data_IF_480670831141
#
_entry.id   IF_480670831141
#
_cell.length_a   1.000
_cell.length_b   1.000
_cell.length_c   1.000
_cell.angle_alpha   90.00
_cell.angle_beta   90.00
_cell.angle_gamma   90.00
#
_symmetry.space_group_name_H-M   'P 1'
#
loop_
_entity.id
_entity.type
_entity.pdbx_description
1 polymer ?
#
# COMPACT_ATOMS: atom_id res chain seq x y z
N UNK A 1 -14.74 17.19 8.74
CA UNK A 1 -14.09 15.90 9.39
C UNK A 1 -14.13 15.11 8.51
N UNK A 2 -12.73 14.33 8.99
CA UNK A 2 -12.37 13.46 7.76
C UNK A 2 -13.23 12.20 7.48
N UNK A 3 -13.10 11.80 6.13
CA UNK A 3 -14.05 11.08 5.35
C UNK A 3 -14.05 9.74 6.10
N UNK A 4 -15.13 9.17 6.08
CA UNK A 4 -15.10 7.70 6.71
C UNK A 4 -14.86 6.29 5.34
N UNK A 5 -14.26 5.23 6.03
CA UNK A 5 -14.04 4.44 5.00
C UNK A 5 -13.95 2.95 5.76
N UNK A 6 -14.24 1.96 5.08
CA UNK A 6 -13.89 0.69 5.19
C UNK A 6 -12.66 0.38 4.85
N UNK A 7 -11.40 -0.39 5.56
CA UNK A 7 -10.06 -1.07 4.88
C UNK A 7 -10.15 -2.24 5.19
N UNK A 8 -9.78 -3.37 3.85
CA UNK A 8 -9.20 -4.83 4.90
C UNK A 8 -7.85 -4.79 4.71
N UNK A 9 -6.97 -5.54 4.98
CA UNK A 9 -5.01 -6.11 4.85
C UNK A 9 -5.06 -7.18 5.05
N UNK A 10 -4.76 -8.42 3.95
CA UNK A 10 -4.26 -9.38 3.71
C UNK A 10 -3.09 -9.93 3.42
N UNK A 11 -2.70 -10.56 4.60
CA UNK A 11 -1.58 -10.75 4.59
C UNK A 11 -1.29 -11.64 2.84
N UNK A 12 0.07 -11.22 2.14
CA UNK A 12 0.57 -11.92 0.74
C UNK A 12 1.84 -12.55 1.08
N UNK A 13 1.82 -13.68 0.30
CA UNK A 13 3.52 -14.15 0.42
C UNK A 13 3.50 -14.50 -1.21
N UNK A 14 4.90 -14.90 -1.54
CA UNK A 14 5.08 -15.60 -2.91
C UNK A 14 4.53 -17.25 -3.17
N UNK A 15 3.99 -17.62 -4.07
CA UNK A 15 4.14 -19.04 -3.64
C UNK A 15 5.47 -19.85 -4.10
N UNK A 16 6.06 -20.44 -2.98
CA UNK A 16 6.99 -21.82 -3.02
C UNK A 16 7.51 -22.84 -4.32
N UNK A 17 5.62 -22.94 -4.39
CA UNK A 17 6.06 -24.40 -5.32
C UNK A 17 5.32 -23.90 -6.97
N UNK A 18 6.03 -24.48 -7.81
CA UNK A 18 5.62 -24.75 -9.06
C UNK A 18 5.84 -23.17 -9.74
N UNK A 19 6.31 -21.94 -9.32
CA UNK A 19 6.54 -20.61 -9.91
C UNK A 19 8.09 -20.25 -8.74
N UNK A 20 9.12 -20.32 -10.15
CA UNK A 20 10.46 -20.51 -10.00
C UNK A 20 10.86 -18.78 -9.19
N UNK A 21 12.04 -18.47 -8.25
CA UNK A 21 12.19 -17.33 -8.10
C UNK A 21 12.25 -16.63 -9.25
N UNK A 22 11.15 -15.08 -8.81
CA UNK A 22 11.19 -14.30 -9.72
C UNK A 22 12.74 -13.19 -9.12
N UNK A 23 13.88 -13.54 -9.91
CA UNK A 23 14.78 -12.34 -10.09
C UNK A 23 14.89 -11.31 -10.98
N UNK A 24 15.89 -10.21 -10.80
CA UNK A 24 16.07 -9.23 -11.77
C UNK A 24 17.34 -9.99 -12.55
N UNK A 25 17.84 -8.75 -13.40
CA UNK A 25 18.99 -9.02 -14.32
C UNK A 25 20.69 -9.32 -12.91
N UNK A 26 19.80 -8.24 -12.48
CA UNK A 26 21.46 -8.65 -11.00
C UNK A 26 21.05 -9.57 -10.26
N UNK A 27 19.88 -10.74 -10.40
CA UNK A 27 20.11 -11.79 -9.54
C UNK A 27 19.10 -11.60 -8.34
N UNK A 28 18.37 -10.18 -7.86
CA UNK A 28 18.05 -9.85 -7.06
C UNK A 28 16.55 -9.98 -6.95
N UNK A 29 15.71 -10.76 -5.77
CA UNK A 29 14.43 -10.67 -5.79
C UNK A 29 13.71 -10.05 -6.55
N UNK A 30 12.79 -10.06 -6.89
CA UNK A 30 11.22 -9.51 -7.48
C UNK A 30 9.98 -9.75 -7.53
N UNK A 31 9.12 -9.21 -6.72
CA UNK A 31 7.92 -9.81 -6.78
C UNK A 31 7.43 -10.50 -7.85
N UNK A 32 6.46 -11.80 -7.77
CA UNK A 32 6.01 -12.76 -8.77
C UNK A 32 5.04 -11.82 -9.69
N UNK A 33 5.82 -12.08 -11.00
CA UNK A 33 4.40 -11.74 -12.18
C UNK A 33 3.06 -12.65 -12.55
N UNK A 34 3.63 -13.95 -12.61
CA UNK A 34 2.75 -14.89 -12.84
C UNK A 34 1.28 -15.30 -12.09
N UNK A 35 0.05 -15.27 -12.40
CA UNK A 35 -1.06 -15.82 -12.04
C UNK A 35 -0.74 -16.70 -11.36
N UNK A 36 -1.07 -16.70 -9.90
CA UNK A 36 -1.39 -17.56 -8.61
C UNK A 36 0.56 -17.61 -8.53
N UNK A 37 0.77 -17.12 -8.52
CA UNK A 37 2.59 -17.03 -8.08
C UNK A 37 2.45 -15.74 -6.95
N UNK A 38 1.44 -15.23 -6.40
CA UNK A 38 0.54 -14.41 -5.46
C UNK A 38 -0.10 -15.16 -4.32
N UNK A 39 -0.19 -15.46 -3.24
CA UNK A 39 -1.36 -16.45 -2.31
C UNK A 39 -1.18 -15.24 -1.45
N UNK A 40 -2.91 -15.29 -0.94
CA UNK A 40 -3.53 -14.77 0.59
C UNK A 40 -2.73 -16.41 1.76
N UNK A 41 -1.92 -15.37 2.80
CA UNK A 41 -1.33 -16.80 3.51
C UNK A 41 -2.25 -16.86 4.84
N UNK A 42 -3.56 -15.66 4.79
CA UNK A 42 -4.03 -15.44 6.19
C UNK A 42 -3.48 -15.07 7.51
N UNK A 43 -4.03 -15.39 8.92
CA UNK A 43 -3.52 -14.59 9.93
C UNK A 43 -3.61 -13.04 9.77
N UNK A 44 -2.79 -12.77 11.47
CA UNK A 44 -2.92 -10.86 11.42
C UNK A 44 -4.23 -10.45 11.70
N UNK A 45 -4.20 -9.82 10.81
CA UNK A 45 -5.37 -8.91 10.17
C UNK A 45 -6.18 -9.46 8.99
N UNK A 46 -5.75 -10.52 8.40
CA UNK A 46 -6.19 -10.83 7.09
C UNK A 46 -7.62 -11.82 7.61
N UNK A 47 -9.01 -11.65 6.22
CA UNK A 47 -10.34 -11.53 6.31
C UNK A 47 -11.09 -11.15 7.35
N UNK A 48 -9.86 -9.71 7.99
CA UNK A 48 -11.22 -8.56 8.71
C UNK A 48 -11.13 -7.62 8.16
N UNK A 49 -12.21 -6.82 8.60
CA UNK A 49 -12.68 -5.19 8.09
C UNK A 49 -12.72 -4.28 9.14
N UNK A 50 -12.11 -3.11 9.06
CA UNK A 50 -11.83 -2.20 9.95
C UNK A 50 -12.71 -0.74 9.41
N UNK A 51 -13.31 -0.51 10.16
CA UNK A 51 -14.17 0.75 9.89
C UNK A 51 -13.22 2.11 10.38
N UNK A 52 -13.28 3.15 10.01
CA UNK A 52 -12.92 4.38 10.37
C UNK A 52 -14.20 4.77 10.52
N UNK A 53 -14.28 6.01 11.20
CA UNK A 53 -15.47 6.91 11.67
C UNK A 53 -15.00 8.17 11.42
N UNK A 54 -13.76 8.45 11.18
CA UNK A 54 -13.18 9.55 10.75
C UNK A 54 -12.46 10.36 12.12
N UNK A 55 -13.20 9.44 13.56
CA UNK A 55 -12.05 9.99 14.74
C UNK A 55 -11.24 8.99 15.43
N UNK A 56 -11.41 7.31 14.89
CA UNK A 56 -10.62 6.17 15.34
C UNK A 56 -11.17 4.71 14.07
N UNK A 57 -10.44 3.82 14.55
CA UNK A 57 -10.40 2.69 13.44
C UNK A 57 -11.14 1.35 14.21
N UNK A 58 -12.16 1.05 14.12
CA UNK A 58 -12.18 -0.38 15.02
C UNK A 58 -12.71 -1.22 14.17
N UNK A 59 -12.47 -2.28 14.66
CA UNK A 59 -12.92 -3.78 13.50
C UNK A 59 -14.48 -3.82 13.50
N UNK A 60 -14.92 -4.21 12.51
CA UNK A 60 -16.09 -4.27 11.63
C UNK A 60 -16.64 -5.55 11.12
N UNK A 61 -17.87 -6.16 11.02
CA UNK A 61 -18.37 -6.43 9.90
C UNK A 61 -18.48 -6.00 9.05
N UNK A 62 -18.54 -6.47 7.50
CA UNK A 62 -19.26 -5.67 6.14
C UNK A 62 -20.60 -5.81 6.15
N UNK A 63 -20.62 -4.82 5.91
CA UNK A 63 -22.28 -4.26 5.58
C UNK A 63 -22.82 -4.06 4.53
N UNK A 64 -23.89 -4.67 4.63
CA UNK A 64 -24.87 -5.35 3.42
C UNK A 64 -25.92 -4.46 2.45
N UNK A 65 -26.32 -3.38 3.30
CA UNK A 65 -27.07 -2.94 2.86
C UNK A 65 -26.90 -1.19 3.33
N UNK A 66 -26.50 -0.11 2.31
CA UNK A 66 -25.97 -0.34 0.82
C UNK A 66 -24.68 -1.03 0.93
N UNK A 67 -24.28 -1.88 0.39
CA UNK A 67 -22.74 -2.14 0.02
C UNK A 67 -22.04 -1.24 -0.23
N UNK A 68 -20.37 -0.94 0.70
CA UNK A 68 -19.40 0.15 0.40
C UNK A 68 -19.25 -0.01 -1.11
N UNK A 69 -18.89 1.07 -1.50
CA UNK A 69 -18.15 1.46 -2.52
C UNK A 69 -16.71 1.35 -3.10
N UNK A 70 -16.27 0.46 -3.46
CA UNK A 70 -14.71 0.42 -3.63
C UNK A 70 -13.97 1.42 -3.93
N UNK A 71 -13.01 1.84 -3.51
CA UNK A 71 -12.13 2.94 -3.94
C UNK A 71 -10.80 2.54 -4.86
N UNK A 72 -9.27 2.21 -3.93
CA UNK A 72 -8.53 1.26 -4.53
C UNK A 72 -8.00 0.21 -3.79
N UNK A 73 -7.72 -0.54 -4.39
CA UNK A 73 -6.47 -1.73 -4.01
C UNK A 73 -5.28 -2.21 -4.47
N UNK A 74 -4.05 -1.96 -3.34
CA UNK A 74 -3.22 -2.28 -3.96
C UNK A 74 -2.63 -3.20 -2.92
N UNK A 75 -1.39 -3.95 -3.91
CA UNK A 75 -0.66 -5.20 -3.56
C UNK A 75 0.62 -4.58 -3.12
N UNK A 76 1.46 -4.77 -1.92
CA UNK A 76 2.34 -4.24 -1.73
C UNK A 76 3.71 -5.03 -1.07
N UNK A 77 4.85 -5.13 -1.08
CA UNK A 77 5.77 -6.15 -1.02
C UNK A 77 7.37 -5.27 -0.08
N UNK A 78 7.39 -5.69 0.72
CA UNK A 78 9.13 -5.11 1.07
C UNK A 78 10.14 -6.10 0.96
N UNK A 79 11.19 -5.54 0.50
CA UNK A 79 12.24 -6.85 0.01
C UNK A 79 13.42 -5.30 0.35
N UNK A 80 14.21 -5.95 1.11
CA UNK A 80 15.73 -5.38 1.17
C UNK A 80 15.31 -3.89 2.08
N UNK A 81 15.14 -3.10 1.31
CA UNK A 81 15.20 -1.35 1.67
C UNK A 81 14.01 -0.73 0.41
N UNK A 82 13.31 -1.77 -0.10
CA UNK A 82 12.41 -0.91 -1.48
C UNK A 82 10.93 -1.50 -0.65
N UNK A 83 9.82 -0.64 -1.56
CA UNK A 83 8.56 -0.95 -1.08
C UNK A 83 8.42 -1.48 -2.69
N UNK A 84 7.51 -2.62 -3.31
CA UNK A 84 7.06 -3.09 -4.11
C UNK A 84 5.50 -3.17 -4.24
N UNK A 85 4.86 -1.87 -5.04
CA UNK A 85 3.46 -1.53 -5.18
C UNK A 85 2.99 -2.03 -6.62
N UNK A 86 1.96 -2.45 -6.39
CA UNK A 86 1.04 -3.01 -7.56
C UNK A 86 -0.29 -2.53 -7.19
N UNK A 87 -0.94 -1.96 -8.32
CA UNK A 87 -2.35 -1.15 -8.61
C UNK A 87 -3.51 -2.74 -8.65
N UNK A 88 -3.59 -2.91 -7.73
CA UNK A 88 -4.52 -4.01 -7.58
C UNK A 88 -4.39 -5.00 -6.60
N UNK A 89 -5.13 -6.22 -6.73
CA UNK A 89 -4.71 -7.69 -5.74
C UNK A 89 -4.03 -8.45 -6.75
N UNK A 90 -2.63 -8.31 -6.50
CA UNK A 90 -2.44 -9.61 -7.00
C UNK A 90 -2.27 -11.21 -6.99
N UNK A 91 -3.16 -11.24 -5.65
CA UNK A 91 -3.56 -12.85 -5.39
C UNK A 91 -4.55 -13.50 -6.18
N UNK A 92 -5.40 -12.24 -7.20
CA UNK A 92 -6.02 -12.51 -7.97
C UNK A 92 -6.46 -12.84 -9.08
N UNK A 93 -4.92 -11.48 -9.80
CA UNK A 93 -4.54 -11.06 -10.97
C UNK A 93 -3.29 -11.28 -11.24
N UNK A 94 -2.95 -11.77 -12.61
CA UNK A 94 -1.62 -11.83 -13.22
C UNK A 94 -1.51 -10.21 -13.01
N UNK A 95 0.46 -10.08 -12.73
CA UNK A 95 1.00 -8.69 -12.72
C UNK A 95 1.76 -8.54 -13.68
N UNK A 96 1.19 -7.77 -14.77
CA UNK A 96 2.39 -7.23 -15.60
C UNK A 96 3.48 -6.96 -15.88
N UNK A 97 4.11 -6.69 -16.95
CA UNK A 97 5.63 -6.20 -17.16
C UNK A 97 5.70 -4.56 -16.38
N UNK A 98 4.86 -3.90 -16.44
CA UNK A 98 4.72 -2.79 -16.58
C UNK A 98 4.53 -1.74 -17.88
N UNK A 99 4.22 -2.45 -18.87
CA UNK A 99 4.49 -1.86 -20.23
C UNK A 99 3.09 -1.87 -20.37
N UNK A 100 2.45 -0.50 -21.16
CA UNK A 100 1.32 -0.67 -22.17
C UNK A 100 1.29 -2.09 -22.56
N UNK A 101 -0.34 -2.72 -22.55
CA UNK A 101 -0.47 -3.82 -23.56
C UNK A 101 -0.32 -3.27 -24.72
N UNK A 102 1.10 -3.92 -25.33
CA UNK A 102 0.88 -4.31 -26.92
C UNK A 102 -0.46 -5.02 -27.36
N UNK A 103 -1.23 -4.23 -27.90
CA UNK A 103 -1.99 -4.89 -28.83
C UNK A 103 -1.82 -6.07 -29.30
N UNK A 104 -2.27 -7.19 -28.71
CA UNK A 104 -2.17 -8.48 -29.28
C UNK A 104 -2.13 -8.57 -30.35
N UNK A 105 -0.72 -8.45 -31.16
CA UNK A 105 -0.67 -9.01 -32.28
C UNK A 105 -0.24 -10.43 -31.97
N UNK A 106 -1.65 -11.31 -32.36
CA UNK A 106 -1.50 -13.10 -32.46
C UNK A 106 -0.57 -13.47 -33.27
N UNK A 107 0.35 -13.93 -33.21
CA UNK A 107 1.75 -14.71 -33.47
C UNK A 107 0.94 -15.77 -33.22
N UNK A 108 0.35 -16.56 -33.76
CA UNK A 108 -0.07 -18.09 -33.57
C UNK A 108 1.89 -18.88 -33.69
N UNK A 109 1.58 -19.36 -32.52
CA UNK A 109 2.88 -20.63 -31.88
C UNK A 109 2.02 -21.58 -31.32
N UNK A 110 1.70 -22.55 -31.92
CA UNK A 110 1.43 -23.88 -31.51
C UNK A 110 2.19 -24.73 -31.10
N UNK A 111 2.30 -24.63 -29.77
CA UNK A 111 2.91 -25.53 -29.17
C UNK A 111 2.30 -25.92 -27.83
N UNK A 112 1.68 -27.11 -27.51
CA UNK A 112 0.55 -27.92 -27.14
C UNK A 112 1.03 -27.63 -25.64
N UNK A 113 1.39 -26.76 -24.75
CA UNK A 113 1.65 -26.53 -23.26
C UNK A 113 0.17 -26.94 -22.46
N UNK A 114 0.41 -27.21 -21.56
CA UNK A 114 -0.26 -27.97 -20.39
C UNK A 114 -1.23 -26.50 -20.27
N UNK A 115 -2.68 -26.63 -19.99
CA UNK A 115 -3.82 -25.80 -20.39
C UNK A 115 -3.69 -24.77 -18.56
N UNK A 116 -2.49 -24.41 -18.41
CA UNK A 116 -2.57 -23.00 -17.49
C UNK A 116 -3.54 -21.90 -17.40
N UNK A 117 -4.06 -22.11 -16.17
CA UNK A 117 -5.58 -20.91 -16.04
C UNK A 117 -5.21 -19.51 -16.67
N UNK A 118 -5.88 -19.53 -17.70
CA UNK A 118 -5.67 -17.98 -18.41
C UNK A 118 -6.72 -17.02 -16.99
N UNK A 119 -5.69 -15.73 -16.85
CA UNK A 119 -5.85 -15.04 -15.63
C UNK A 119 -7.29 -14.43 -16.25
N UNK A 120 -8.07 -13.97 -14.95
CA UNK A 120 -9.27 -13.35 -15.07
C UNK A 120 -9.06 -11.70 -15.35
N UNK A 121 -7.62 -11.53 -15.22
CA UNK A 121 -7.41 -9.90 -15.12
C UNK A 121 -6.15 -9.59 -14.74
N UNK A 122 -5.20 -8.64 -15.57
CA UNK A 122 -4.24 -8.11 -15.68
C UNK A 122 -4.25 -7.35 -14.98
N UNK A 123 -2.97 -6.75 -13.78
CA UNK A 123 -2.99 -5.48 -13.55
C UNK A 123 -1.49 -5.07 -14.09
N UNK A 124 -1.30 -3.67 -13.68
CA UNK A 124 0.10 -2.90 -13.97
C UNK A 124 0.94 -3.80 -13.50
N UNK A 125 2.18 -3.54 -13.86
CA UNK A 125 3.65 -4.24 -13.37
C UNK A 125 3.70 -3.46 -11.76
N UNK A 126 4.60 -4.19 -11.37
CA UNK A 126 5.21 -3.95 -10.08
C UNK A 126 6.07 -2.54 -10.51
N UNK A 127 5.85 -1.28 -9.64
CA UNK A 127 6.43 -0.29 -9.11
C UNK A 127 7.18 -0.37 -8.05
N UNK A 128 8.27 0.75 -7.83
CA UNK A 128 8.32 0.48 -6.53
C UNK A 128 8.05 2.36 -5.96
N UNK A 129 7.74 2.06 -4.91
CA UNK A 129 7.13 3.26 -4.27
C UNK A 129 7.99 4.27 -4.22
N UNK A 130 7.05 5.68 -4.37
CA UNK A 130 7.89 6.88 -4.55
C UNK A 130 6.95 8.03 -4.09
N UNK A 131 7.72 9.08 -4.63
CA UNK A 131 7.05 10.56 -3.82
C UNK A 131 6.24 11.64 -5.28
N UNK A 132 5.56 12.21 -4.95
CA UNK A 132 5.62 13.27 -5.65
C UNK A 132 5.67 14.38 -4.67
N UNK A 133 6.37 15.41 -4.96
CA UNK A 133 6.58 16.65 -4.39
C UNK A 133 5.64 17.68 -4.20
N UNK A 134 4.33 18.20 -3.16
CA UNK A 134 3.60 19.18 -3.08
C UNK A 134 4.19 19.98 -2.45
N UNK A 135 3.19 21.17 -2.84
CA UNK A 135 3.35 22.63 -2.08
C UNK A 135 3.27 22.42 -0.55
N UNK A 136 4.01 23.75 -0.43
CA UNK A 136 4.73 23.55 1.31
C UNK A 136 5.91 22.30 1.71
N UNK A 137 6.30 22.04 0.83
CA UNK A 137 6.94 20.51 0.97
C UNK A 137 6.50 19.67 1.58
N UNK A 138 5.76 19.25 1.31
CA UNK A 138 4.82 18.00 1.68
C UNK A 138 5.38 17.05 0.28
N UNK A 139 5.28 15.78 1.00
CA UNK A 139 5.82 14.51 0.33
C UNK A 139 4.35 13.72 0.23
N UNK A 140 4.20 13.55 -1.05
CA UNK A 140 2.77 12.49 -1.37
C UNK A 140 3.19 11.09 -1.82
N UNK A 141 2.81 10.40 -1.17
CA UNK A 141 3.29 8.87 -0.92
C UNK A 141 2.58 7.83 -2.46
N UNK A 142 3.01 7.64 -3.42
CA UNK A 142 2.44 6.50 -4.43
C UNK A 142 3.40 5.83 -4.97
N UNK A 143 2.46 5.06 -6.04
CA UNK A 143 3.34 4.23 -6.94
C UNK A 143 4.10 4.47 -7.96
N UNK A 144 3.31 5.83 -8.49
CA UNK A 144 3.95 6.20 -9.68
C UNK A 144 4.56 7.77 -9.98
N UNK A 145 5.11 8.15 -8.41
CA UNK A 145 5.97 9.31 -8.41
C UNK A 145 7.42 9.67 -8.65
N UNK A 146 7.78 10.50 -9.08
CA UNK A 146 8.85 10.97 -9.55
C UNK A 146 10.44 10.84 -8.41
N UNK A 147 9.81 10.92 -7.38
CA UNK A 147 10.83 10.90 -6.64
C UNK A 147 10.90 9.91 -5.35
N UNK A 148 12.07 9.44 -5.13
CA UNK A 148 12.57 7.87 -4.51
C UNK A 148 12.59 8.04 -2.71
N UNK A 149 12.72 9.82 -2.30
CA UNK A 149 13.34 10.57 -1.48
C UNK A 149 11.83 11.56 -0.72
N UNK A 150 11.61 11.51 0.53
CA UNK A 150 11.11 12.79 0.97
C UNK A 150 11.34 13.60 0.95
N UNK A 151 10.60 14.93 0.28
CA UNK A 151 11.24 16.13 0.04
C UNK A 151 11.73 16.91 1.09
N UNK A 152 11.51 16.65 2.54
CA UNK A 152 11.85 17.24 3.57
C UNK A 152 11.61 16.66 4.84
N UNK A 153 12.62 16.65 5.74
CA UNK A 153 12.26 15.99 7.05
C UNK A 153 13.38 16.91 8.00
N UNK A 154 12.32 16.90 9.24
CA UNK A 154 12.64 17.27 10.40
C UNK A 154 13.08 16.06 11.36
N UNK A 155 14.22 16.30 12.45
CA UNK A 155 14.52 15.30 13.58
C UNK A 155 13.74 14.88 14.12
N UNK A 156 12.46 15.50 14.90
CA UNK A 156 11.55 15.25 15.63
C UNK A 156 10.73 14.36 14.82
N UNK A 157 10.73 14.27 13.60
CA UNK A 157 9.57 13.18 12.65
C UNK A 157 9.62 11.91 12.79
N UNK A 158 9.32 11.90 14.02
CA UNK A 158 9.65 9.87 14.64
C UNK A 158 8.66 9.12 13.35
N UNK A 159 8.15 9.55 12.85
CA UNK A 159 6.86 9.07 11.62
C UNK A 159 7.91 8.47 10.96
N UNK A 160 8.93 9.23 10.07
CA UNK A 160 9.44 8.84 9.15
C UNK A 160 10.40 7.93 9.42
N UNK A 161 10.99 7.27 10.56
CA UNK A 161 12.20 6.20 10.59
C UNK A 161 10.79 4.45 10.86
N UNK A 162 9.65 5.43 11.51
CA UNK A 162 8.80 4.35 11.71
C UNK A 162 8.03 3.77 10.88
N UNK A 163 7.56 4.72 9.62
CA UNK A 163 7.28 4.66 8.28
C UNK A 163 8.33 3.63 7.37
N UNK A 164 9.14 4.36 6.76
CA UNK A 164 10.26 4.47 6.11
C UNK A 164 11.77 3.58 6.15
N UNK A 165 12.49 3.00 5.89
CA UNK A 165 13.78 2.55 6.00
C UNK A 165 14.69 3.87 5.47
N UNK A 166 15.60 4.05 5.54
CA UNK A 166 16.80 4.86 5.18
C UNK A 166 16.51 5.77 4.00
N UNK A 167 16.76 4.38 2.86
CA UNK A 167 16.78 4.80 1.20
C UNK A 167 15.62 5.80 0.80
N UNK A 168 14.64 6.01 1.86
CA UNK A 168 13.66 7.23 1.43
C UNK A 168 13.67 8.43 2.43
N UNK A 169 14.50 8.63 2.76
CA UNK A 169 14.80 9.52 4.09
C UNK A 169 15.34 10.85 3.36
N UNK A 170 15.04 12.00 3.44
CA UNK A 170 15.24 13.23 2.93
C UNK A 170 17.01 13.26 3.22
N UNK A 171 17.24 13.73 1.71
CA UNK A 171 18.91 14.33 1.72
C UNK A 171 19.47 15.39 2.72
N UNK A 172 18.44 16.38 3.11
CA UNK A 172 18.49 18.07 3.56
C UNK A 172 17.20 17.43 5.02
N UNK A 173 18.62 17.67 6.14
CA UNK A 173 17.43 17.61 7.42
C UNK A 173 17.12 19.47 7.80
N UNK A 174 16.08 19.59 8.31
CA UNK A 174 15.75 21.18 8.57
C UNK A 174 16.47 20.78 10.17
N UNK A 175 16.36 22.61 9.81
CA UNK A 175 16.25 23.34 11.50
C UNK A 175 15.08 22.83 11.96
N UNK A 176 15.16 22.99 13.72
CA UNK A 176 14.32 22.71 14.52
C UNK A 176 13.41 23.83 14.54
N UNK A 177 11.79 24.26 13.93
CA UNK A 177 11.23 24.73 14.21
C UNK A 177 10.37 25.47 13.42
N UNK A 178 10.76 24.87 12.06
CA UNK A 178 9.97 25.47 10.86
C UNK A 178 8.91 23.72 10.53
N UNK A 179 7.55 24.56 10.01
CA UNK A 179 6.38 23.92 9.94
C UNK A 179 6.56 23.14 8.67
N UNK A 180 7.31 23.12 7.59
CA UNK A 180 7.69 22.30 6.26
C UNK A 180 7.35 20.91 6.61
N UNK A 181 7.56 20.36 5.55
CA UNK A 181 7.41 18.67 5.74
C UNK A 181 5.78 18.04 6.14
N UNK A 182 6.03 16.93 6.27
CA UNK A 182 4.64 16.27 6.35
C UNK A 182 3.89 14.95 5.48
N UNK A 183 3.52 14.38 5.36
CA UNK A 183 3.35 13.26 4.47
C UNK A 183 1.60 13.09 3.83
N UNK A 184 1.49 13.19 2.64
CA UNK A 184 0.06 12.60 2.05
C UNK A 184 0.34 11.74 1.32
N UNK A 185 -0.99 11.15 0.42
CA UNK A 185 -0.60 10.16 -0.23
C UNK A 185 -2.03 9.51 -0.70
N UNK A 186 -1.59 7.97 -1.27
CA UNK A 186 -2.42 7.16 -1.78
C UNK A 186 -2.96 6.04 -0.37
N UNK A 187 -4.44 6.45 -0.09
CA UNK A 187 -4.65 5.56 1.28
C UNK A 187 -3.89 4.16 1.56
N UNK A 188 -4.36 3.68 0.60
CA UNK A 188 -4.29 1.83 0.44
C UNK A 188 -2.69 2.14 0.65
N UNK A 189 -2.05 2.43 0.01
CA UNK A 189 -0.71 2.47 0.30
C UNK A 189 0.09 3.20 1.50
N UNK A 190 -0.46 4.18 2.25
CA UNK A 190 -0.20 5.14 3.70
C UNK A 190 -0.49 3.19 4.75
N UNK A 191 -1.69 2.99 4.75
CA UNK A 191 -2.15 1.81 5.39
C UNK A 191 -1.23 0.88 5.07
N UNK A 192 -0.81 0.34 3.94
CA UNK A 192 0.28 -0.36 4.18
C UNK A 192 1.15 -0.41 4.69
N UNK A 193 1.98 0.77 4.48
CA UNK A 193 3.05 1.48 5.30
C UNK A 193 2.69 1.20 6.99
N UNK A 194 1.78 1.81 7.74
CA UNK A 194 1.42 1.59 9.01
C UNK A 194 1.84 0.26 8.62
N UNK A 195 1.08 -0.47 8.08
CA UNK A 195 1.17 -2.57 8.37
C UNK A 195 2.35 -2.62 8.98
N UNK A 196 3.37 -2.97 8.15
CA UNK A 196 4.71 -2.79 7.73
C UNK A 196 5.88 -2.37 8.57
N UNK A 197 5.33 -0.72 9.39
CA UNK A 197 6.00 -0.19 10.77
C UNK A 197 5.64 -1.14 11.67
N UNK A 198 4.85 -2.25 12.05
CA UNK A 198 4.85 -2.80 13.19
C UNK A 198 5.08 -4.39 12.66
N UNK A 199 5.53 -5.55 13.64
CA UNK A 199 5.07 -6.96 13.30
C UNK A 199 3.53 -7.45 12.89
N UNK A 200 3.77 -8.62 12.46
CA UNK A 200 2.59 -9.00 11.80
C UNK A 200 1.32 -9.21 12.41
N UNK A 201 1.58 -9.48 13.76
CA UNK A 201 1.13 -9.92 15.07
C UNK A 201 0.58 -9.06 15.61
N UNK A 202 0.88 -7.68 15.28
CA UNK A 202 0.81 -6.51 15.62
C UNK A 202 -0.19 -5.44 14.90
N UNK A 203 -0.46 -6.16 14.01
CA UNK A 203 -1.60 -5.43 12.74
C UNK A 203 -2.62 -5.08 13.16
N UNK A 204 -3.69 -5.63 13.89
CA UNK A 204 -5.04 -5.22 14.76
C UNK A 204 -4.69 -3.81 15.70
N UNK A 205 -4.20 -3.97 16.56
CA UNK A 205 -3.43 -3.31 17.22
C UNK A 205 -3.37 -1.15 16.11
N UNK A 206 -2.24 -1.72 15.47
CA UNK A 206 -1.91 -0.57 14.65
C UNK A 206 -2.73 0.02 14.23
N UNK A 207 -3.58 -0.79 13.30
CA UNK A 207 -4.88 0.24 13.24
C UNK A 207 -5.51 0.71 13.66
N UNK A 208 -6.12 -0.09 14.97
CA UNK A 208 -7.01 0.48 15.68
C UNK A 208 -6.61 1.71 17.14
N UNK A 209 -5.05 1.50 17.10
CA UNK A 209 -4.78 2.35 18.24
C UNK A 209 -3.76 3.59 17.48
N UNK A 210 -3.24 3.36 16.50
CA UNK A 210 -2.63 4.83 15.91
C UNK A 210 -3.73 5.59 15.35
N UNK A 211 -4.63 5.57 14.95
CA UNK A 211 -5.67 6.70 14.94
C UNK A 211 -6.87 6.74 15.63
N UNK A 212 -6.46 7.83 16.59
CA UNK A 212 -7.17 8.38 17.27
C UNK A 212 -7.24 10.38 17.56
N UNK A 213 -8.50 10.35 17.73
CA UNK A 213 -8.71 11.84 17.50
C UNK A 213 -8.71 12.23 16.23
N UNK A 214 -8.98 11.61 15.27
CA UNK A 214 -8.78 12.07 13.86
C UNK A 214 -7.83 12.27 13.07
N UNK A 215 -6.64 11.68 14.06
CA UNK A 215 -4.98 11.89 13.38
C UNK A 215 -4.29 10.46 13.85
N UNK A 216 -3.23 10.92 12.84
CA UNK A 216 -2.08 9.55 13.30
C UNK A 216 -1.25 9.95 14.22
N UNK A 217 -0.91 8.74 14.77
CA UNK A 217 0.22 9.08 15.90
C UNK A 217 1.21 8.02 15.83
N UNK A 218 2.57 8.14 15.94
CA UNK A 218 3.44 7.60 15.59
C UNK A 218 3.64 6.69 16.80
N UNK A 219 4.87 5.32 16.88
CA UNK A 219 4.66 4.38 17.41
C UNK A 219 6.30 4.17 17.28
N UNK A 220 6.88 3.83 18.89
CA UNK A 220 8.00 3.27 19.00
C UNK A 220 7.96 1.53 19.26
N UNK A 221 7.19 1.00 18.82
CA UNK A 221 7.03 -0.45 18.47
C UNK A 221 8.57 -1.01 17.52
N UNK A 222 9.34 -2.21 17.39
CA UNK A 222 10.23 -2.01 16.49
C UNK A 222 9.20 -2.64 15.06
N UNK A 223 9.72 -2.01 14.24
CA UNK A 223 9.26 -2.45 12.74
C UNK A 223 8.75 -3.93 12.45
N UNK A 224 8.43 -4.22 11.47
CA UNK A 224 8.12 -5.74 10.91
C UNK A 224 8.53 -5.73 9.39
N UNK A 225 8.98 -4.85 9.20
CA UNK A 225 9.65 -4.80 7.99
C UNK A 225 10.61 -6.02 7.71
N UNK A 226 10.09 -6.75 7.20
CA UNK A 226 10.83 -8.02 6.33
C UNK A 226 10.91 -8.38 5.06
N UNK A 227 12.01 -9.35 5.05
CA UNK A 227 11.99 -9.61 3.40
C UNK A 227 10.95 -10.23 2.94
N UNK A 228 10.54 -10.31 1.80
CA UNK A 228 9.11 -11.14 1.44
C UNK A 228 8.07 -10.84 1.44
N UNK A 229 7.69 -9.96 2.95
CA UNK A 229 6.77 -10.20 3.46
C UNK A 229 5.82 -8.92 2.25
N UNK A 230 4.38 -9.86 2.40
CA UNK A 230 3.42 -8.59 1.69
C UNK A 230 2.33 -8.98 1.95
N UNK A 231 1.31 -7.67 1.75
CA UNK A 231 -0.25 -7.37 1.59
C UNK A 231 -1.00 -6.84 0.59
N UNK A 232 -2.17 -7.50 1.01
CA UNK A 232 -3.41 -6.18 -0.16
C UNK A 232 -4.29 -5.48 0.72
N UNK A 233 -4.00 -4.43 0.29
CA UNK A 233 -4.99 -3.19 1.01
C UNK A 233 -5.73 -2.98 0.37
N UNK A 234 -6.79 -3.26 0.48
CA UNK A 234 -8.22 -2.63 0.01
C UNK A 234 -9.07 -2.05 0.65
N UNK A 235 -9.64 -0.84 0.40
CA UNK A 235 -10.41 0.37 0.88
C UNK A 235 -11.61 0.79 -0.34
N UNK A 236 -12.52 1.21 0.78
CA UNK A 236 -14.07 1.52 0.11
C UNK A 236 -14.36 2.50 0.86
N UNK A 237 -15.42 3.54 0.05
CA UNK A 237 -16.32 4.81 0.66
C UNK A 237 -16.96 4.42 1.71
N UNK A 238 -17.48 4.40 3.05
CA UNK A 238 -18.56 4.15 3.59
C UNK A 238 -18.97 4.64 5.18
N UNK A 239 -19.98 5.32 5.37
CA UNK A 239 -21.16 4.98 4.14
C UNK A 239 -21.55 5.97 3.01
N UNK A 240 -22.17 5.12 1.83
CA UNK A 240 -22.15 5.72 0.84
C UNK A 240 -23.03 6.91 0.48
N UNK A 241 -23.35 7.19 1.40
CA UNK A 241 -24.62 8.43 1.62
C UNK A 241 -23.40 9.55 2.52
N UNK A 242 -22.77 9.51 2.81
CA UNK A 242 -22.44 10.55 3.42
C UNK A 242 -20.53 10.89 2.74
N UNK A 243 -19.60 9.30 2.77
CA UNK A 243 -18.59 9.37 1.84
C UNK A 243 -18.58 8.61 0.86
N UNK A 244 -18.23 9.55 -0.15
CA UNK A 244 -17.61 8.89 -1.78
C UNK A 244 -16.55 8.61 -1.83
N UNK A 245 -15.44 7.98 -3.05
CA UNK A 245 -14.63 8.10 -3.62
C UNK A 245 -13.84 9.49 -3.57
N UNK A 246 -14.85 10.32 -4.15
CA UNK A 246 -14.00 11.76 -4.42
C UNK A 246 -13.94 12.49 -2.86
N UNK A 247 -14.00 12.31 -2.13
CA UNK A 247 -13.59 12.51 -0.77
C UNK A 247 -12.70 11.96 -0.53
N UNK A 248 -12.38 10.49 -0.49
CA UNK A 248 -11.11 9.70 -0.27
C UNK A 248 -10.05 10.22 -1.17
N UNK A 249 -10.47 10.74 -2.30
CA UNK A 249 -8.85 10.91 -3.01
C UNK A 249 -8.51 12.38 -2.69
N UNK A 250 -9.65 13.21 -1.83
CA UNK A 250 -9.51 14.76 -1.20
C UNK A 250 -8.70 14.53 -0.09
N UNK A 251 -8.77 13.22 0.46
CA UNK A 251 -8.02 12.89 1.88
C UNK A 251 -6.93 12.84 1.34
N UNK A 252 -6.42 11.61 0.53
CA UNK A 252 -5.06 11.45 -0.37
C UNK A 252 -4.45 12.89 -0.75
N UNK A 253 -4.92 13.54 -1.49
CA UNK A 253 -4.53 14.86 -1.32
C UNK A 253 -4.20 15.80 -0.46
N UNK A 254 -4.13 15.66 0.78
CA UNK A 254 -4.20 16.56 1.93
C UNK A 254 -5.92 17.41 2.21
N UNK A 255 -6.53 17.43 1.52
CA UNK A 255 -7.81 18.71 1.65
C UNK A 255 -8.26 18.36 3.39
N UNK A 256 -7.85 17.33 3.58
CA UNK A 256 -8.68 17.09 5.10
C UNK A 256 -7.59 17.31 5.99
N UNK A 257 -6.07 17.75 5.41
CA UNK A 257 -4.82 17.24 6.56
C UNK A 257 -3.72 16.26 5.84
N UNK A 258 -3.02 16.67 6.50
CA UNK A 258 -1.94 15.58 5.97
C UNK A 258 -2.09 14.18 7.28
N UNK A 259 -1.71 13.10 6.65
CA UNK A 259 -1.53 11.85 7.88
C UNK A 259 -0.63 12.33 8.70
N UNK A 260 0.81 13.14 8.52
CA UNK A 260 1.93 13.18 9.48
C UNK A 260 2.02 14.49 9.10
N UNK A 261 2.59 15.03 10.32
CA UNK A 261 2.83 16.72 9.74
C UNK A 261 4.55 16.90 10.39
#
# INVERSE_FOLDING_TARGET
MAPTFLVRVDVMRPQPAGFGQSVDSYGRWTPPKAFGGNISAGGGTSGLYYYCDGQRIVQSAWPTNPPPTHFKTYSVYFQENDFYVANGDATRSQVGDGKAPQSETEEDSEEEDEEKPKPPFIIDGWFRMSFTYCQNYVSHVCYDGEQRKLCFQHAQQDWVRMLFPPAYHADILSQPGTHYGGLTGDLPLFLALIMFSVQENLGHWALTSLFQGGSWTPHTQPHGRGDRRGMVVSVWAWPPTTTTPTHLAQLENGVFGKFFY
#
